data_IF_924526929761
#
_entry.id   IF_924526929761
#
_cell.length_a   1.000
_cell.length_b   1.000
_cell.length_c   1.000
_cell.angle_alpha   90.00
_cell.angle_beta   90.00
_cell.angle_gamma   90.00
#
_symmetry.space_group_name_H-M   'P 1'
#
loop_
_entity.id
_entity.type
_entity.pdbx_description
1 polymer ?
#
# COMPACT_ATOMS: atom_id res chain seq x y z
N UNK A 1 -14.84 26.19 16.64
CA UNK A 1 -15.07 25.92 15.41
C UNK A 1 -13.11 24.94 15.12
N UNK A 2 -13.10 23.49 15.87
CA UNK A 2 -11.43 23.34 15.38
C UNK A 2 -11.80 23.15 13.79
N UNK A 3 -10.56 23.67 13.60
CA UNK A 3 -10.01 23.03 11.57
C UNK A 3 -9.76 22.03 11.84
N UNK A 4 -10.89 20.64 11.21
CA UNK A 4 -10.53 19.19 10.89
C UNK A 4 -10.11 19.63 9.83
N UNK A 5 -8.95 19.45 9.63
CA UNK A 5 -8.15 19.17 7.81
C UNK A 5 -9.30 17.37 7.46
N UNK A 6 -9.54 17.93 6.42
CA UNK A 6 -10.20 16.82 5.63
C UNK A 6 -10.71 15.81 5.81
N UNK A 7 -11.85 15.38 5.93
CA UNK A 7 -12.67 13.62 5.34
C UNK A 7 -11.15 13.43 4.37
N UNK A 8 -10.55 12.32 4.56
CA UNK A 8 -9.89 11.22 3.50
C UNK A 8 -11.53 10.66 2.92
N UNK A 9 -11.65 11.90 1.87
CA UNK A 9 -12.53 11.90 0.46
C UNK A 9 -11.80 10.51 -0.07
N UNK A 10 -12.39 9.53 0.34
CA UNK A 10 -12.45 8.02 -0.24
C UNK A 10 -12.92 7.70 -1.70
N UNK A 11 -13.61 8.80 -1.98
CA UNK A 11 -14.29 8.75 -3.11
C UNK A 11 -13.04 8.95 -4.25
N UNK A 12 -12.38 9.12 -4.10
CA UNK A 12 -11.16 9.84 -5.04
C UNK A 12 -10.02 9.13 -4.74
N UNK A 13 -9.65 8.05 -4.30
CA UNK A 13 -8.64 6.92 -4.06
C UNK A 13 -7.52 5.85 -5.20
N UNK A 14 -6.74 6.47 -6.16
CA UNK A 14 -6.55 5.42 -6.79
C UNK A 14 -5.49 4.66 -7.03
N UNK A 15 -4.98 4.31 -7.84
CA UNK A 15 -3.56 3.47 -7.94
C UNK A 15 -2.74 4.66 -8.11
N UNK A 16 -3.08 5.49 -9.74
CA UNK A 16 -2.07 6.10 -9.76
C UNK A 16 -2.24 7.53 -9.39
N UNK A 17 -2.83 7.95 -8.66
CA UNK A 17 -2.96 9.40 -8.16
C UNK A 17 -2.24 8.86 -6.58
N UNK A 18 -2.54 7.52 -5.70
CA UNK A 18 -1.98 7.35 -4.40
C UNK A 18 -1.18 6.48 -4.06
N UNK A 19 -1.80 5.18 -4.23
CA UNK A 19 -1.54 3.93 -3.86
C UNK A 19 0.31 3.72 -4.67
N UNK A 20 0.51 4.18 -5.61
CA UNK A 20 1.56 3.96 -6.60
C UNK A 20 3.08 4.77 -5.86
N UNK A 21 2.30 6.05 -5.11
CA UNK A 21 3.28 6.44 -4.12
C UNK A 21 3.82 6.17 -3.06
N UNK A 22 2.57 5.52 -2.33
CA UNK A 22 2.91 4.84 -0.99
C UNK A 22 3.77 3.48 -1.88
N UNK A 23 3.43 2.63 -2.95
CA UNK A 23 4.19 1.62 -3.10
C UNK A 23 5.76 1.74 -3.56
N UNK A 24 5.68 2.74 -4.01
CA UNK A 24 7.38 3.59 -4.37
C UNK A 24 7.91 3.76 -3.27
N UNK A 25 7.46 4.47 -2.14
CA UNK A 25 8.11 5.07 -1.12
C UNK A 25 8.29 3.99 0.10
N UNK A 26 7.21 3.11 0.46
CA UNK A 26 7.29 1.78 1.36
C UNK A 26 7.68 0.62 0.70
N UNK A 27 7.57 0.06 -0.28
CA UNK A 27 8.03 -0.98 -0.35
C UNK A 27 8.96 -1.30 -1.50
N UNK A 28 9.43 -0.65 -2.56
CA UNK A 28 10.36 -1.33 -3.95
C UNK A 28 11.33 -1.00 -3.28
N UNK A 29 11.43 -1.00 -2.31
CA UNK A 29 13.50 -0.80 -2.10
C UNK A 29 13.40 -2.48 -2.02
N UNK A 30 12.74 -3.35 -1.71
CA UNK A 30 12.58 -4.89 -0.82
C UNK A 30 12.09 -5.23 -2.36
N UNK A 31 11.16 -4.88 -2.91
CA UNK A 31 9.54 -4.90 -3.83
C UNK A 31 10.16 -4.54 -5.24
N UNK A 32 11.52 -4.28 -5.54
CA UNK A 32 11.40 -3.23 -6.79
C UNK A 32 11.41 -4.55 -8.38
N UNK A 33 11.39 -3.73 -9.08
CA UNK A 33 11.61 -4.79 -11.07
C UNK A 33 12.81 -5.81 -10.23
N UNK A 34 13.72 -6.14 -9.40
CA UNK A 34 14.16 -7.44 -8.85
C UNK A 34 14.32 -6.86 -7.34
N UNK A 35 13.98 -8.05 -6.67
CA UNK A 35 13.02 -8.65 -5.79
C UNK A 35 14.69 -8.80 -4.83
N UNK A 36 14.76 -8.27 -3.47
CA UNK A 36 15.86 -8.29 -2.53
C UNK A 36 15.18 -8.50 -1.42
N UNK A 37 16.53 -8.53 0.01
CA UNK A 37 16.02 -8.42 1.39
C UNK A 37 15.19 -10.00 1.69
N UNK A 38 14.92 -10.85 0.41
CA UNK A 38 13.74 -11.59 0.51
C UNK A 38 12.67 -11.29 0.07
N UNK A 39 12.39 -10.40 -0.62
CA UNK A 39 10.91 -10.31 -0.89
C UNK A 39 10.93 -11.26 -1.91
N UNK A 40 9.13 -12.07 -1.66
CA UNK A 40 9.03 -12.52 -2.86
C UNK A 40 8.42 -12.23 -3.84
N UNK A 41 8.44 -11.06 -4.33
CA UNK A 41 7.76 -10.55 -5.56
C UNK A 41 8.40 -9.23 -5.76
N UNK A 42 7.22 -8.42 -6.89
CA UNK A 42 7.54 -7.00 -7.46
C UNK A 42 6.15 -6.33 -7.03
N UNK A 43 6.49 -4.92 -6.72
CA UNK A 43 5.18 -4.45 -6.41
C UNK A 43 5.31 -2.96 -7.00
N UNK A 44 6.04 -3.43 -8.24
CA UNK A 44 6.39 -1.93 -9.16
C UNK A 44 5.20 -1.60 -9.86
N UNK A 45 4.15 -2.35 -10.20
CA UNK A 45 2.99 -2.07 -11.36
C UNK A 45 1.58 -2.36 -10.86
N UNK A 46 0.87 -1.72 -11.10
CA UNK A 46 -0.46 -2.12 -10.84
C UNK A 46 -0.97 -3.29 -10.66
N UNK A 47 -1.23 -4.23 -11.56
CA UNK A 47 -1.21 -5.61 -11.86
C UNK A 47 -0.44 -6.62 -10.41
N UNK A 48 0.92 -5.92 -10.29
CA UNK A 48 1.36 -6.78 -9.85
C UNK A 48 1.46 -6.26 -8.10
N UNK A 49 0.81 -4.94 -7.94
CA UNK A 49 0.06 -4.42 -6.61
C UNK A 49 -1.16 -5.71 -6.02
N UNK A 50 -2.48 -5.74 -7.20
CA UNK A 50 -3.20 -6.07 -7.35
C UNK A 50 -3.12 -7.87 -6.94
N UNK A 51 -2.33 -8.30 -7.99
CA UNK A 51 -1.94 -9.77 -7.43
C UNK A 51 -1.67 -9.95 -6.06
N UNK A 52 -0.99 -8.88 -5.16
CA UNK A 52 -0.62 -8.97 -3.90
C UNK A 52 -1.81 -8.72 -3.21
N UNK A 53 -2.39 -8.06 -3.36
CA UNK A 53 -3.52 -7.97 -2.64
C UNK A 53 -4.92 -9.32 -2.94
N UNK A 54 -4.94 -9.67 -3.86
CA UNK A 54 -5.61 -10.65 -3.90
C UNK A 54 -5.16 -12.44 -3.77
N UNK A 55 -3.89 -12.42 -3.88
CA UNK A 55 -3.21 -13.24 -3.46
C UNK A 55 -2.33 -13.68 -2.95
N UNK A 56 -2.17 -12.86 -1.84
CA UNK A 56 -0.81 -12.57 -1.28
C UNK A 56 -1.15 -12.34 0.19
N UNK A 57 -2.51 -11.67 0.56
CA UNK A 57 -3.04 -10.79 1.55
C UNK A 57 -1.98 -9.92 2.05
N UNK A 58 -1.75 -8.78 1.21
CA UNK A 58 -1.06 -7.65 0.96
C UNK A 58 -1.51 -6.84 2.50
N UNK A 59 -2.84 -6.63 2.58
CA UNK A 59 -3.45 -6.22 4.31
C UNK A 59 -2.95 -6.54 5.09
N UNK A 60 -3.05 -7.89 5.06
CA UNK A 60 -2.52 -8.59 6.31
C UNK A 60 -1.07 -7.89 6.87
N UNK A 61 -0.32 -8.16 5.65
CA UNK A 61 1.00 -7.90 5.54
C UNK A 61 1.54 -6.75 6.29
N UNK A 62 1.22 -5.62 5.94
CA UNK A 62 1.12 -4.54 6.42
C UNK A 62 0.58 -3.94 7.66
N UNK A 63 -0.61 -4.61 8.07
CA UNK A 63 -1.32 -4.36 9.07
C UNK A 63 -0.18 -4.81 10.58
N UNK A 64 0.45 -6.24 9.83
CA UNK A 64 1.56 -7.27 10.73
C UNK A 64 1.98 -6.13 11.93
N UNK A 65 2.51 -6.16 13.16
CA UNK A 65 3.21 -5.58 14.11
C UNK A 65 4.43 -6.68 14.37
N UNK A 66 4.03 -7.70 14.29
CA UNK A 66 5.14 -9.14 14.81
C UNK A 66 5.83 -9.11 13.44
N UNK A 67 5.84 -8.63 12.61
CA UNK A 67 6.36 -9.27 11.11
C UNK A 67 6.63 -7.29 10.10
N UNK A 68 7.03 -6.54 10.56
CA UNK A 68 6.55 -4.90 9.87
C UNK A 68 6.78 -4.78 8.72
N UNK A 69 6.27 -4.86 7.98
CA UNK A 69 6.59 -3.95 6.81
C UNK A 69 6.51 -2.21 6.32
N UNK A 70 7.19 -1.80 6.01
CA UNK A 70 8.81 -2.08 5.39
C UNK A 70 9.29 -2.73 6.83
N UNK A 71 10.85 -3.42 6.54
CA UNK A 71 11.27 -4.31 7.65
C UNK A 71 11.84 -2.86 8.90
N UNK A 72 12.18 -2.01 8.51
CA UNK A 72 12.84 -0.81 9.23
C UNK A 72 11.55 -0.69 10.33
N UNK A 73 10.70 -0.62 10.09
CA UNK A 73 9.33 0.33 11.11
C UNK A 73 8.40 -0.18 10.18
N UNK A 74 7.11 0.13 10.41
CA UNK A 74 5.56 -0.05 9.97
C UNK A 74 5.61 1.23 9.24
N UNK A 75 5.35 1.48 8.34
CA UNK A 75 4.37 2.59 8.13
C UNK A 75 3.64 2.92 8.73
N UNK A 76 3.30 4.72 8.11
CA UNK A 76 2.22 5.54 9.01
C UNK A 76 0.86 4.79 9.08
N UNK A 77 -0.07 5.10 9.80
CA UNK A 77 -1.20 4.13 9.84
C UNK A 77 -2.39 5.02 8.71
N UNK A 78 -2.12 6.37 8.31
CA UNK A 78 -2.64 6.94 7.43
C UNK A 78 -2.37 6.01 5.88
N UNK A 79 -1.09 5.75 6.06
CA UNK A 79 -0.76 4.58 4.83
C UNK A 79 -1.66 3.58 4.68
N UNK A 80 -1.42 3.10 5.53
CA UNK A 80 -1.91 1.70 5.68
C UNK A 80 -3.27 2.04 5.49
N UNK A 81 -4.16 2.85 5.98
CA UNK A 81 -5.78 3.37 5.65
C UNK A 81 -6.01 3.80 4.44
N UNK A 82 -5.39 4.38 3.42
CA UNK A 82 -5.79 4.70 2.04
C UNK A 82 -5.21 3.64 1.57
N UNK A 83 -4.36 2.82 1.62
CA UNK A 83 -4.48 1.05 1.08
C UNK A 83 -5.51 0.24 1.48
N UNK A 84 -5.65 0.34 2.68
CA UNK A 84 -7.17 -0.59 3.26
C UNK A 84 -8.39 -0.08 1.80
N UNK A 85 -8.88 1.26 2.27
CA UNK A 85 -9.52 2.01 1.62
C UNK A 85 -9.39 1.84 -0.03
N UNK A 86 -8.22 1.94 -0.88
CA UNK A 86 -8.71 1.17 -2.21
C UNK A 86 -8.56 0.32 -2.09
N UNK A 87 -8.48 -0.86 -1.73
CA UNK A 87 -9.05 -2.04 -2.05
C UNK A 87 -10.58 -2.49 -1.42
N UNK A 88 -10.99 -1.67 -0.65
CA UNK A 88 -12.17 -1.58 0.29
C UNK A 88 -13.23 -1.23 -1.24
N UNK A 89 -12.51 -0.29 -1.85
CA UNK A 89 -13.17 0.28 -3.09
C UNK A 89 -13.02 -0.81 -4.48
N UNK A 90 -12.29 -2.02 -4.68
CA UNK A 90 -12.29 -2.68 -5.58
C UNK A 90 -10.79 -2.05 -6.57
N UNK A 91 -9.78 -1.86 -5.95
CA UNK A 91 -8.72 -1.72 -6.50
C UNK A 91 -8.62 -0.82 -7.40
N UNK A 92 -9.50 0.93 -7.95
CA UNK A 92 -9.42 1.48 -8.90
C UNK A 92 -7.91 1.64 -9.56
N UNK A 93 -8.13 1.16 -10.68
CA UNK A 93 -6.52 1.84 -11.27
C UNK A 93 -6.24 3.83 -11.76
N UNK A 94 -7.59 4.06 -11.86
CA UNK A 94 -7.57 5.71 -12.14
C UNK A 94 -8.80 5.88 -12.26
#
# INVERSE_FOLDING_TARGET
>A
MENIPDEIDGTSITYENTIKGIMTSECTSCHGSTTSQGAPMSLVTYAQVVDAVDNRNLVGRIESNTNPMPQGGKMSQTKIDQIKAWVANGTPEK
#
